data_IF_627524456611
#
_entry.id   IF_627524456611
#
_cell.length_a   1.000
_cell.length_b   1.000
_cell.length_c   1.000
_cell.angle_alpha   90.00
_cell.angle_beta   90.00
_cell.angle_gamma   90.00
#
_symmetry.space_group_name_H-M   'P 1'
#
loop_
_entity.id
_entity.type
_entity.pdbx_description
1 polymer ?
#
# COMPACT_ATOMS: atom_id res chain seq x y z
N UNK A 1 -18.50 -9.48 -23.02
CA UNK A 1 -17.27 -8.73 -23.07
C UNK A 1 -16.56 -10.56 -22.48
N UNK A 2 -15.51 -10.97 -23.37
CA UNK A 2 -15.01 -12.10 -22.53
C UNK A 2 -13.73 -11.76 -21.54
N UNK A 3 -13.76 -11.69 -20.54
CA UNK A 3 -12.57 -11.80 -19.99
C UNK A 3 -11.36 -12.85 -20.14
N UNK A 4 -10.46 -12.09 -21.22
CA UNK A 4 -9.41 -12.90 -21.58
C UNK A 4 -7.83 -12.30 -20.26
N UNK A 5 -8.69 -12.77 -19.50
CA UNK A 5 -7.29 -12.96 -18.38
C UNK A 5 -6.06 -13.85 -18.24
N UNK A 6 -5.32 -13.05 -18.57
CA UNK A 6 -3.56 -13.75 -18.82
C UNK A 6 -2.56 -13.98 -18.08
N UNK A 7 -3.41 -15.20 -16.67
CA UNK A 7 -2.74 -15.81 -15.66
C UNK A 7 -2.06 -16.55 -16.30
N UNK A 8 -0.62 -15.59 -15.94
CA UNK A 8 1.05 -16.51 -16.11
C UNK A 8 1.42 -17.33 -14.80
N UNK A 9 1.37 -18.07 -15.09
CA UNK A 9 1.57 -20.20 -14.76
C UNK A 9 3.47 -19.65 -14.49
N UNK A 10 4.16 -19.88 -13.35
CA UNK A 10 5.07 -19.60 -13.04
C UNK A 10 6.28 -20.05 -13.71
N UNK A 11 6.39 -21.11 -13.77
CA UNK A 11 6.82 -22.00 -15.20
C UNK A 11 7.09 -21.52 -16.47
N UNK A 12 6.45 -20.15 -17.37
CA UNK A 12 5.99 -19.75 -18.71
C UNK A 12 6.90 -18.56 -18.25
N UNK A 13 6.89 -17.51 -17.06
CA UNK A 13 7.21 -16.48 -16.76
C UNK A 13 8.44 -16.28 -17.79
N UNK A 14 9.59 -16.94 -18.04
CA UNK A 14 10.96 -16.91 -18.81
C UNK A 14 11.01 -16.84 -20.34
N UNK A 15 9.45 -17.49 -20.84
CA UNK A 15 9.05 -17.77 -21.87
C UNK A 15 8.48 -16.59 -22.78
N UNK A 16 8.50 -15.19 -21.80
CA UNK A 16 8.09 -13.90 -22.36
C UNK A 16 9.34 -13.09 -23.13
N UNK A 17 10.79 -13.65 -22.52
CA UNK A 17 11.67 -12.99 -22.84
C UNK A 17 12.09 -13.86 -24.09
N UNK A 18 12.17 -13.31 -25.23
CA UNK A 18 12.53 -13.29 -26.64
C UNK A 18 13.70 -13.98 -26.82
N UNK A 19 14.15 -15.31 -27.58
CA UNK A 19 15.18 -16.09 -27.55
C UNK A 19 15.48 -14.71 -28.47
N UNK A 20 15.72 -13.89 -29.35
CA UNK A 20 16.32 -13.48 -30.30
C UNK A 20 15.51 -12.64 -31.28
N UNK A 21 16.33 -11.60 -32.33
CA UNK A 21 15.36 -10.87 -33.01
C UNK A 21 14.70 -11.51 -33.89
N UNK A 22 13.57 -11.27 -34.11
CA UNK A 22 12.29 -11.91 -35.32
C UNK A 22 11.11 -12.96 -34.39
N UNK A 23 11.74 -13.47 -32.75
CA UNK A 23 10.33 -13.72 -32.21
C UNK A 23 9.36 -12.96 -31.91
N UNK A 24 7.98 -13.73 -32.33
CA UNK A 24 7.04 -12.61 -31.57
C UNK A 24 6.12 -12.56 -30.20
N UNK A 25 7.50 -12.49 -29.35
CA UNK A 25 7.18 -12.07 -28.03
C UNK A 25 6.59 -10.69 -27.80
N UNK A 26 7.12 -9.91 -29.17
CA UNK A 26 6.80 -8.25 -28.72
C UNK A 26 5.00 -8.03 -29.40
N UNK A 27 4.05 -9.05 -29.81
CA UNK A 27 2.93 -9.42 -29.28
C UNK A 27 1.95 -9.39 -27.77
N UNK A 28 3.14 -9.24 -27.23
CA UNK A 28 2.00 -9.74 -25.57
C UNK A 28 1.78 -8.61 -24.95
N UNK A 29 0.71 -8.18 -24.18
CA UNK A 29 0.39 -7.52 -23.43
C UNK A 29 1.78 -7.51 -21.94
N UNK A 30 2.17 -6.78 -21.88
CA UNK A 30 3.39 -6.14 -20.72
C UNK A 30 3.11 -6.04 -19.67
N UNK A 31 1.59 -6.03 -19.58
CA UNK A 31 1.01 -6.22 -17.85
C UNK A 31 0.56 -7.45 -17.58
N UNK A 32 1.24 -7.55 -16.40
CA UNK A 32 0.98 -9.55 -15.95
C UNK A 32 0.33 -9.51 -14.29
N UNK A 33 -0.09 -10.00 -14.18
CA UNK A 33 -0.77 -10.39 -13.21
C UNK A 33 -0.24 -11.78 -12.87
N UNK A 34 0.32 -12.20 -11.35
CA UNK A 34 0.42 -13.09 -11.32
C UNK A 34 -0.10 -13.76 -9.92
N UNK A 35 -0.45 -14.88 -10.08
CA UNK A 35 -1.50 -15.49 -8.96
C UNK A 35 -0.50 -17.01 -8.41
N UNK A 36 0.33 -17.20 -7.51
CA UNK A 36 0.69 -17.74 -6.49
C UNK A 36 0.01 -18.57 -5.21
N UNK A 37 -1.54 -18.57 -4.69
CA UNK A 37 -2.19 -18.71 -3.92
C UNK A 37 -1.86 -20.73 -4.02
N UNK A 38 -1.62 -20.73 -2.57
CA UNK A 38 -1.79 -21.84 -1.92
C UNK A 38 -0.57 -23.20 -3.05
N UNK A 39 0.29 -22.36 -3.07
CA UNK A 39 1.71 -23.26 -4.48
C UNK A 39 2.28 -23.92 -3.11
N UNK A 40 2.46 -23.92 -2.10
CA UNK A 40 3.07 -25.15 -1.18
C UNK A 40 4.26 -23.94 -1.35
N UNK A 41 4.84 -22.92 -1.75
CA UNK A 41 6.06 -22.58 -1.76
C UNK A 41 6.93 -22.04 -0.62
N UNK A 42 8.60 -22.78 -0.74
CA UNK A 42 9.03 -22.66 0.37
C UNK A 42 9.93 -21.26 -0.05
N UNK A 43 10.68 -20.82 1.09
CA UNK A 43 11.70 -19.76 0.66
C UNK A 43 12.70 -19.62 -0.64
N UNK A 44 13.16 -21.18 -1.08
CA UNK A 44 14.00 -21.35 -1.91
C UNK A 44 12.99 -21.12 -3.03
N UNK A 45 12.44 -21.93 -3.84
CA UNK A 45 11.63 -22.02 -4.30
C UNK A 45 10.60 -20.83 -5.07
N UNK A 46 10.34 -19.77 -4.13
CA UNK A 46 9.87 -18.33 -4.51
C UNK A 46 10.97 -17.30 -4.50
N UNK A 47 12.28 -17.69 -3.87
CA UNK A 47 13.45 -16.97 -4.23
C UNK A 47 13.98 -17.96 -5.89
N UNK A 48 13.43 -18.88 -6.22
CA UNK A 48 14.18 -19.02 -7.66
C UNK A 48 13.19 -18.56 -8.94
N UNK A 49 11.89 -18.48 -7.99
CA UNK A 49 10.81 -18.23 -9.17
C UNK A 49 10.94 -16.75 -9.34
N UNK A 50 11.37 -15.64 -8.01
CA UNK A 50 11.49 -14.35 -7.83
C UNK A 50 12.76 -13.88 -8.67
N UNK A 51 13.67 -14.41 -8.80
CA UNK A 51 15.24 -14.33 -9.81
C UNK A 51 14.46 -13.88 -11.50
N UNK A 52 13.86 -15.64 -11.64
CA UNK A 52 13.39 -15.12 -12.80
C UNK A 52 12.67 -14.14 -13.21
N UNK A 53 11.53 -13.57 -12.35
CA UNK A 53 10.66 -12.58 -12.73
C UNK A 53 11.68 -11.38 -12.41
N UNK A 54 12.54 -10.80 -11.77
CA UNK A 54 13.18 -9.95 -11.83
C UNK A 54 13.93 -9.73 -12.85
N UNK A 55 14.75 -10.64 -13.55
CA UNK A 55 15.20 -10.83 -14.92
C UNK A 55 14.24 -10.22 -16.00
N UNK A 56 12.78 -10.93 -15.85
CA UNK A 56 11.93 -10.64 -16.40
C UNK A 56 11.60 -8.58 -16.74
N UNK A 57 11.57 -8.65 -15.26
CA UNK A 57 11.05 -6.90 -15.59
C UNK A 57 12.31 -5.96 -15.83
N UNK A 58 13.57 -6.04 -15.47
CA UNK A 58 14.46 -5.61 -15.97
C UNK A 58 15.25 -5.71 -17.19
N UNK A 59 14.61 -6.92 -18.03
CA UNK A 59 15.10 -7.45 -19.13
C UNK A 59 14.33 -5.88 -20.13
N UNK A 60 15.58 -5.36 -21.46
CA UNK A 60 15.52 -4.14 -21.74
C UNK A 60 16.03 -4.67 -23.60
N UNK A 61 15.36 -4.32 -24.05
CA UNK A 61 15.91 -4.40 -25.85
C UNK A 61 15.78 -3.67 -26.62
N UNK A 62 16.50 -3.43 -27.50
CA UNK A 62 15.87 -2.39 -28.86
C UNK A 62 14.43 -2.73 -29.32
N UNK A 63 13.88 -3.70 -29.29
CA UNK A 63 12.24 -4.04 -29.69
C UNK A 63 11.39 -3.81 -28.64
N UNK A 64 12.00 -3.28 -26.97
CA UNK A 64 11.37 -3.52 -25.80
C UNK A 64 12.41 -2.55 -25.05
N UNK A 65 12.30 -0.79 -25.01
CA UNK A 65 13.14 -0.46 -24.23
C UNK A 65 12.46 0.24 -22.79
N UNK A 66 11.12 -0.03 -22.86
CA UNK A 66 10.52 0.14 -21.86
C UNK A 66 10.31 -1.69 -21.05
N UNK A 67 10.58 -2.60 -21.07
CA UNK A 67 10.48 -3.42 -20.78
C UNK A 67 9.39 -4.40 -21.70
N UNK A 68 9.91 -5.52 -21.15
CA UNK A 68 8.78 -6.55 -21.20
C UNK A 68 7.50 -7.23 -20.66
N UNK A 69 7.35 -6.39 -19.29
CA UNK A 69 6.74 -6.67 -18.11
C UNK A 69 6.79 -5.88 -16.98
N UNK A 70 5.50 -5.70 -16.71
CA UNK A 70 4.94 -4.91 -15.76
C UNK A 70 4.21 -5.59 -14.90
N UNK A 71 4.75 -5.71 -13.80
CA UNK A 71 3.71 -6.47 -13.04
C UNK A 71 2.97 -5.44 -12.22
N UNK A 72 1.35 -6.04 -12.65
CA UNK A 72 0.17 -4.93 -12.19
C UNK A 72 -0.57 -5.47 -10.67
N UNK A 73 -0.08 -7.08 -10.23
CA UNK A 73 -0.78 -7.76 -9.18
C UNK A 73 -0.08 -9.06 -8.87
N UNK A 74 0.31 -9.07 -7.79
CA UNK A 74 1.02 -10.27 -6.97
C UNK A 74 0.42 -11.14 -5.75
N UNK A 75 0.03 -11.99 -6.23
CA UNK A 75 -0.52 -13.06 -5.34
C UNK A 75 0.11 -14.20 -4.65
N UNK A 76 0.42 -13.73 -3.44
CA UNK A 76 1.66 -14.78 -2.82
C UNK A 76 1.22 -15.62 -1.78
N UNK A 77 -0.69 -15.65 -1.24
CA UNK A 77 -1.20 -16.32 -0.25
C UNK A 77 -0.76 -17.69 -0.24
N UNK A 78 -1.43 -17.84 1.46
CA UNK A 78 -1.33 -19.24 1.67
C UNK A 78 -0.15 -20.03 1.38
N UNK A 79 1.05 -19.51 1.58
CA UNK A 79 2.32 -20.11 1.28
C UNK A 79 3.06 -20.50 2.63
N UNK A 80 4.06 -20.90 2.62
CA UNK A 80 4.99 -20.98 3.75
C UNK A 80 6.14 -20.08 3.53
N UNK A 81 6.32 -18.64 3.26
CA UNK A 81 7.24 -18.30 3.10
C UNK A 81 7.65 -17.79 4.37
N UNK A 82 8.65 -17.22 4.68
CA UNK A 82 9.43 -16.47 5.78
C UNK A 82 10.24 -15.17 5.52
N UNK A 83 10.48 -14.61 6.72
CA UNK A 83 11.27 -13.27 6.74
C UNK A 83 12.51 -13.53 5.33
N UNK A 84 12.82 -14.67 4.76
CA UNK A 84 14.22 -15.22 4.17
C UNK A 84 13.24 -14.76 2.73
N UNK A 85 12.47 -14.69 2.13
CA UNK A 85 11.67 -13.65 1.23
C UNK A 85 11.52 -12.84 1.33
N UNK A 86 11.44 -11.93 2.32
CA UNK A 86 10.69 -10.67 2.15
C UNK A 86 12.01 -9.54 1.56
N UNK A 87 13.31 -10.09 1.78
CA UNK A 87 14.04 -9.14 0.83
C UNK A 87 14.09 -9.15 -0.83
N UNK A 88 13.62 -10.17 -1.17
CA UNK A 88 13.15 -10.63 -2.85
C UNK A 88 11.90 -10.52 -2.62
N UNK A 89 10.87 -10.16 -2.22
CA UNK A 89 9.81 -9.82 -2.31
C UNK A 89 9.68 -8.09 -2.66
N UNK A 90 10.46 -7.55 -1.45
CA UNK A 90 11.16 -6.18 -1.77
C UNK A 90 11.45 -5.43 -2.50
N UNK A 91 12.21 -6.39 -3.48
CA UNK A 91 13.03 -6.24 -4.81
C UNK A 91 12.12 -6.27 -6.03
N UNK A 92 11.16 -7.23 -5.92
CA UNK A 92 10.27 -7.32 -7.28
C UNK A 92 9.31 -6.35 -6.95
N UNK A 93 8.99 -5.69 -5.60
CA UNK A 93 7.94 -4.76 -4.97
C UNK A 93 8.64 -3.34 -5.69
N UNK A 94 9.80 -3.31 -5.27
CA UNK A 94 10.50 -2.22 -5.91
C UNK A 94 11.08 -1.61 -7.15
N UNK A 95 11.16 -2.75 -7.54
CA UNK A 95 11.35 -2.75 -10.11
C UNK A 95 9.57 -2.52 -10.16
N UNK A 96 8.42 -2.59 -10.00
CA UNK A 96 7.27 -2.73 -9.82
C UNK A 96 6.76 -1.08 -9.50
N UNK A 97 7.34 -0.71 -9.50
CA UNK A 97 6.84 1.00 -8.53
C UNK A 97 5.99 1.71 -8.68
N UNK A 98 5.64 2.04 -10.00
CA UNK A 98 5.19 2.17 -11.20
C UNK A 98 3.80 2.03 -11.46
N UNK A 99 3.62 0.44 -11.41
CA UNK A 99 2.80 -0.19 -11.99
C UNK A 99 1.78 -1.11 -11.13
N UNK A 100 2.79 -1.69 -10.03
CA UNK A 100 1.72 -2.69 -8.91
C UNK A 100 0.72 -2.57 -8.40
N UNK A 101 -0.18 -2.24 -8.61
CA UNK A 101 -1.74 -1.96 -8.06
C UNK A 101 -2.03 -2.96 -6.95
N UNK A 102 -2.00 -4.25 -6.98
CA UNK A 102 -2.35 -5.13 -5.78
C UNK A 102 -1.06 -5.72 -5.58
N UNK A 103 -0.53 -6.06 -4.12
CA UNK A 103 0.07 -6.67 -3.44
C UNK A 103 -1.03 -7.97 -2.13
N UNK A 104 -1.01 -8.77 -2.33
CA UNK A 104 -1.79 -9.95 -1.72
C UNK A 104 -0.32 -11.15 -1.04
N UNK A 105 -0.12 -10.56 0.61
CA UNK A 105 0.83 -11.84 1.11
C UNK A 105 0.33 -12.35 2.12
N UNK A 106 -0.79 -12.80 2.25
CA UNK A 106 -1.62 -13.40 3.29
C UNK A 106 -1.34 -14.56 3.25
N UNK A 107 -1.70 -15.41 4.79
CA UNK A 107 -1.52 -16.30 4.93
C UNK A 107 -0.59 -17.32 4.86
N UNK A 108 0.60 -16.40 5.12
CA UNK A 108 2.59 -16.90 5.51
C UNK A 108 2.75 -16.85 7.07
N UNK A 109 3.86 -16.84 6.92
CA UNK A 109 4.77 -16.89 8.38
C UNK A 109 5.74 -15.51 8.12
N UNK A 110 6.14 -14.52 7.39
CA UNK A 110 6.34 -13.33 8.04
C UNK A 110 6.49 -12.79 9.14
N UNK A 111 7.18 -12.71 9.79
CA UNK A 111 7.07 -11.65 11.24
C UNK A 111 8.13 -10.26 11.41
N UNK A 112 8.85 -10.52 10.58
CA UNK A 112 9.61 -9.21 10.05
C UNK A 112 9.36 -8.32 8.73
N UNK A 113 9.07 -6.76 9.24
CA UNK A 113 8.18 -6.51 8.17
C UNK A 113 9.49 -4.82 7.60
N UNK A 114 10.49 -4.62 8.75
CA UNK A 114 10.93 -3.15 8.23
C UNK A 114 11.46 -3.53 7.20
N UNK A 115 12.59 -4.10 6.70
CA UNK A 115 13.02 -3.91 5.29
C UNK A 115 11.94 -3.83 4.18
N UNK A 116 10.86 -4.80 3.82
CA UNK A 116 10.04 -4.70 3.48
C UNK A 116 9.10 -2.99 3.13
N UNK A 117 8.60 -3.08 4.41
CA UNK A 117 7.89 -1.33 4.58
C UNK A 117 8.65 -0.30 4.06
N UNK A 118 10.13 -0.51 4.19
CA UNK A 118 10.46 0.58 3.50
C UNK A 118 11.42 0.83 2.34
N UNK A 119 10.44 -0.38 1.63
CA UNK A 119 10.77 -0.78 0.23
C UNK A 119 9.58 -0.16 -0.86
N UNK A 120 8.20 -0.08 0.03
CA UNK A 120 7.27 0.72 -0.14
C UNK A 120 7.26 2.34 -0.16
N UNK A 121 7.79 2.98 0.45
CA UNK A 121 8.14 4.70 0.37
C UNK A 121 8.04 5.25 -1.10
N UNK A 122 8.47 4.45 -1.86
CA UNK A 122 8.54 5.15 -3.56
C UNK A 122 7.23 4.63 -4.11
N UNK A 123 5.91 3.92 -3.37
CA UNK A 123 4.87 3.35 -4.19
C UNK A 123 3.58 4.21 -4.40
N UNK A 124 3.12 4.55 -5.35
CA UNK A 124 2.19 5.96 -5.69
C UNK A 124 1.20 5.58 -6.62
N UNK A 125 1.15 4.21 -7.22
CA UNK A 125 -0.17 3.54 -7.74
C UNK A 125 -0.61 2.39 -7.30
N UNK A 126 -0.10 1.62 -5.72
CA UNK A 126 -0.67 0.78 -5.39
C UNK A 126 -1.84 0.89 -4.59
N UNK A 127 -2.59 0.17 -5.12
CA UNK A 127 -4.04 0.47 -4.45
C UNK A 127 -4.75 -0.32 -3.22
N UNK A 128 -3.96 -2.03 -3.09
CA UNK A 128 -4.19 -2.46 -1.91
C UNK A 128 -3.08 -3.13 -1.61
N UNK A 129 -2.93 -3.39 -0.17
CA UNK A 129 -1.57 -4.36 0.13
C UNK A 129 -2.93 -5.60 1.40
N UNK A 130 -2.45 -6.28 1.03
CA UNK A 130 -2.88 -7.69 2.20
C UNK A 130 -1.93 -8.61 2.80
N UNK A 131 -1.68 -8.18 3.98
CA UNK A 131 -1.35 -8.60 5.34
C UNK A 131 -1.74 -10.10 6.39
N UNK A 132 -2.80 -9.95 5.86
CA UNK A 132 -3.82 -10.80 7.08
C UNK A 132 -3.31 -11.92 7.04
N UNK A 133 -3.23 -13.25 8.07
CA UNK A 133 -3.16 -14.22 8.51
C UNK A 133 -1.54 -14.06 9.11
N UNK A 134 -0.95 -12.90 8.74
CA UNK A 134 0.86 -13.31 8.75
C UNK A 134 1.36 -13.07 10.37
N UNK A 135 2.01 -13.74 11.01
CA UNK A 135 2.39 -13.72 12.24
C UNK A 135 2.96 -11.97 13.04
N UNK A 136 2.62 -11.25 12.74
CA UNK A 136 3.23 -9.85 12.50
C UNK A 136 3.31 -9.42 14.07
N UNK A 137 2.50 -10.00 15.04
CA UNK A 137 2.86 -9.68 16.59
C UNK A 137 2.84 -8.04 16.95
N UNK A 138 3.53 -7.77 18.50
CA UNK A 138 3.24 -6.28 18.81
C UNK A 138 4.46 -5.54 18.18
N UNK A 139 5.86 -6.21 17.72
CA UNK A 139 6.28 -5.46 17.25
C UNK A 139 6.31 -5.54 15.53
N UNK A 140 5.51 -6.17 14.98
CA UNK A 140 5.40 -5.69 13.86
C UNK A 140 4.62 -5.01 13.35
N UNK A 141 3.38 -4.47 14.75
CA UNK A 141 2.64 -3.57 14.09
C UNK A 141 3.48 -2.40 14.66
N UNK A 142 3.98 -2.46 15.85
CA UNK A 142 5.15 -1.41 15.96
C UNK A 142 5.76 -0.60 15.01
N UNK A 143 6.49 -1.58 14.04
CA UNK A 143 6.94 -1.16 12.71
C UNK A 143 6.59 -0.73 11.56
N UNK A 144 5.46 -1.29 11.74
CA UNK A 144 4.10 -0.87 10.66
C UNK A 144 3.67 0.80 10.73
N UNK A 145 3.26 1.12 12.30
CA UNK A 145 2.90 2.15 12.19
C UNK A 145 3.93 3.42 12.22
N UNK A 146 5.18 3.04 12.61
CA UNK A 146 6.47 3.94 12.41
C UNK A 146 6.54 4.04 10.95
N UNK A 147 7.04 3.24 10.07
CA UNK A 147 6.38 3.02 8.15
C UNK A 147 5.54 3.80 8.19
N UNK A 148 4.05 3.79 8.58
CA UNK A 148 3.28 4.15 8.53
C UNK A 148 3.30 5.90 8.55
N UNK A 149 3.29 6.37 9.75
CA UNK A 149 3.47 7.83 10.14
C UNK A 149 4.63 8.44 9.46
N UNK A 150 6.11 7.40 8.75
CA UNK A 150 6.58 8.43 8.24
C UNK A 150 6.38 8.53 6.72
N UNK A 151 4.98 8.03 5.95
CA UNK A 151 5.13 7.75 4.83
C UNK A 151 4.47 9.21 4.61
N UNK A 152 4.72 9.96 3.48
CA UNK A 152 4.84 11.40 2.73
C UNK A 152 3.56 10.96 1.87
N UNK A 153 2.63 11.85 2.90
CA UNK A 153 1.34 12.73 1.99
C UNK A 153 1.47 13.90 1.37
N UNK A 154 2.07 14.41 0.40
CA UNK A 154 2.80 15.64 0.00
C UNK A 154 1.28 16.61 -0.39
N UNK A 155 0.36 16.46 -0.66
CA UNK A 155 -0.83 16.58 -1.27
C UNK A 155 -2.09 16.39 -0.69
N UNK A 156 -2.39 16.18 0.37
CA UNK A 156 -3.66 16.38 1.57
C UNK A 156 -3.34 17.85 2.43
N UNK A 157 -1.64 17.93 2.91
CA UNK A 157 -1.81 19.56 3.08
C UNK A 157 -2.35 20.70 2.38
N UNK A 158 -2.21 20.84 1.29
CA UNK A 158 -2.47 21.57 0.42
C UNK A 158 -3.81 21.77 -0.08
N UNK A 159 -4.91 20.41 0.21
CA UNK A 159 -6.37 20.67 0.07
C UNK A 159 -7.07 21.52 1.67
N UNK A 160 -6.25 21.08 2.46
CA UNK A 160 -6.77 22.14 3.64
C UNK A 160 -6.14 23.84 3.52
N UNK A 161 -5.06 24.07 2.66
CA UNK A 161 -4.38 25.75 2.60
C UNK A 161 -5.80 26.37 1.55
N UNK A 162 -5.98 25.75 0.44
CA UNK A 162 -6.96 25.99 -0.79
C UNK A 162 -8.32 26.66 -0.12
N UNK A 163 -8.74 26.49 1.39
CA UNK A 163 -10.23 26.29 1.28
C UNK A 163 -10.97 26.61 3.20
N UNK A 164 -9.56 27.27 4.00
CA UNK A 164 -10.17 27.96 5.18
C UNK A 164 -9.65 29.37 5.89
N UNK A 165 -10.58 30.35 5.63
CA UNK A 165 -11.06 30.93 6.97
C UNK A 165 -12.26 31.11 7.59
N UNK A 166 -12.24 29.56 7.68
CA UNK A 166 -12.99 29.39 9.23
C UNK A 166 -12.47 28.36 9.93
N UNK A 167 -12.55 28.82 11.46
CA UNK A 167 -12.65 28.28 12.70
C UNK A 167 -13.22 27.21 13.45
N UNK A 168 -12.87 25.86 13.40
CA UNK A 168 -13.78 24.96 13.89
C UNK A 168 -13.78 25.00 15.19
N UNK A 169 -14.38 24.56 16.26
CA UNK A 169 -14.05 24.83 17.69
C UNK A 169 -13.29 23.94 18.05
N UNK A 170 -12.24 24.35 18.78
CA UNK A 170 -10.89 23.30 19.36
C UNK A 170 -10.83 22.72 20.30
N UNK A 171 -11.57 21.89 21.14
CA UNK A 171 -11.23 20.97 21.85
C UNK A 171 -11.13 19.57 21.63
N UNK A 172 -11.20 18.83 20.51
CA UNK A 172 -10.55 17.65 20.29
C UNK A 172 -9.42 17.79 19.32
N UNK A 173 -9.27 18.55 18.37
CA UNK A 173 -8.33 18.17 17.64
C UNK A 173 -6.75 18.60 19.02
N UNK A 174 -6.79 19.40 19.70
CA UNK A 174 -5.69 19.83 20.50
C UNK A 174 -5.06 18.41 21.34
N UNK A 175 -6.39 17.34 21.92
CA UNK A 175 -5.79 16.15 22.47
C UNK A 175 -4.59 15.31 21.47
N UNK A 176 -5.44 15.28 20.54
CA UNK A 176 -4.83 14.58 19.21
C UNK A 176 -3.34 15.20 18.33
N UNK A 177 -3.30 16.52 18.46
CA UNK A 177 -2.59 17.03 18.27
C UNK A 177 -1.04 16.94 19.25
N UNK A 178 -1.81 17.05 20.97
CA UNK A 178 -0.80 17.36 22.29
C UNK A 178 -0.17 15.68 21.97
N UNK A 179 -1.09 14.86 21.40
CA UNK A 179 -0.14 13.20 21.39
C UNK A 179 0.33 12.97 20.17
N UNK A 180 0.60 13.82 19.61
CA UNK A 180 1.28 14.07 18.16
C UNK A 180 2.92 14.52 18.38
N UNK A 181 2.26 15.63 18.80
CA UNK A 181 4.09 16.48 19.32
C UNK A 181 4.41 16.51 20.59
N UNK A 182 4.26 15.24 21.44
CA UNK A 182 4.61 14.33 22.38
C UNK A 182 5.34 13.54 22.37
N UNK A 183 4.99 12.83 20.80
CA UNK A 183 5.74 11.76 20.67
C UNK A 183 6.92 12.98 19.43
N UNK A 184 6.85 13.68 18.97
CA UNK A 184 7.53 14.44 18.04
C UNK A 184 8.95 15.50 18.88
N UNK A 185 9.66 14.92 19.18
CA UNK A 185 11.06 15.23 20.23
C UNK A 185 11.89 16.00 19.28
N UNK A 186 12.04 16.51 18.63
CA UNK A 186 13.26 17.53 17.56
C UNK A 186 13.20 16.41 16.47
N UNK A 187 14.03 17.33 15.10
CA UNK A 187 14.75 18.18 14.91
C UNK A 187 14.05 18.83 13.56
N UNK A 188 14.19 19.86 13.08
CA UNK A 188 14.37 21.02 12.11
C UNK A 188 14.10 19.95 10.61
N UNK A 189 13.42 19.84 9.45
CA UNK A 189 13.41 19.60 8.72
C UNK A 189 13.80 20.78 8.07
N UNK A 190 15.14 20.58 8.09
CA UNK A 190 16.24 21.71 7.25
C UNK A 190 16.72 20.64 5.80
N UNK A 191 16.48 21.08 4.39
CA UNK A 191 16.96 20.11 3.79
C UNK A 191 17.73 19.21 3.28
N UNK A 192 17.08 17.72 3.80
CA UNK A 192 18.04 16.55 3.72
C UNK A 192 17.42 16.38 2.10
N UNK A 193 18.72 16.09 1.59
CA UNK A 193 17.72 15.73 0.14
C UNK A 193 17.72 13.92 0.44
N UNK A 194 16.67 13.37 -0.37
CA UNK A 194 16.23 12.26 -0.18
C UNK A 194 17.62 11.08 0.14
N UNK A 195 17.90 10.31 1.23
CA UNK A 195 18.98 9.29 1.23
C UNK A 195 18.36 8.30 -0.07
N UNK A 196 19.72 7.99 -0.40
CA UNK A 196 19.67 7.27 -1.89
C UNK A 196 19.33 5.57 -1.06
N UNK A 197 18.50 5.13 -0.91
CA UNK A 197 17.82 4.45 0.07
C UNK A 197 17.92 2.92 -0.62
N UNK A 198 18.06 2.63 -1.91
CA UNK A 198 18.07 1.39 -2.70
C UNK A 198 19.72 1.19 -2.34
N UNK A 199 20.64 1.89 -1.89
CA UNK A 199 21.71 0.79 -1.50
C UNK A 199 21.40 0.67 -0.20
N UNK A 200 20.59 0.71 0.44
CA UNK A 200 20.27 -0.39 2.01
C UNK A 200 20.31 -1.98 1.51
N UNK A 201 19.62 -1.67 0.34
CA UNK A 201 19.51 -3.58 -0.28
C UNK A 201 20.53 -3.97 -1.46
N UNK A 202 21.81 -3.08 -1.33
CA UNK A 202 22.77 -3.01 -2.54
C UNK A 202 22.44 -3.18 -3.97
N UNK A 203 21.32 -2.84 -3.85
CA UNK A 203 20.72 -2.92 -5.46
C UNK A 203 20.89 -1.25 -5.72
N UNK A 204 21.92 -1.62 -7.38
CA UNK A 204 21.94 -0.39 -8.14
C UNK A 204 20.24 -0.48 -9.26
N UNK A 205 19.21 -0.04 -9.15
CA UNK A 205 17.86 0.57 -9.84
C UNK A 205 18.48 1.82 -10.59
N UNK A 206 18.91 1.86 -11.65
CA UNK A 206 19.06 2.97 -12.95
C UNK A 206 17.51 3.17 -13.11
N UNK A 207 16.68 3.85 -12.45
CA UNK A 207 15.76 4.02 -12.37
C UNK A 207 15.33 5.60 -14.18
N UNK A 208 16.15 5.23 -15.03
CA UNK A 208 15.96 6.32 -16.31
C UNK A 208 14.43 6.31 -16.77
N UNK A 209 13.83 6.60 -15.87
CA UNK A 209 12.28 7.40 -16.49
C UNK A 209 12.31 8.20 -17.48
N UNK A 210 11.43 8.04 -18.16
CA UNK A 210 11.39 9.08 -19.04
C UNK A 210 10.69 10.21 -19.16
N UNK A 211 10.98 11.53 -19.49
CA UNK A 211 10.71 12.62 -19.50
C UNK A 211 9.25 12.90 -18.99
N UNK A 212 8.69 13.16 -18.02
CA UNK A 212 7.50 13.42 -17.98
C UNK A 212 6.31 14.48 -18.52
N UNK A 213 5.68 13.86 -19.10
CA UNK A 213 4.43 14.21 -19.66
C UNK A 213 3.37 13.45 -19.21
N UNK A 214 2.16 14.17 -18.57
CA UNK A 214 1.34 14.23 -18.04
C UNK A 214 0.73 14.37 -16.55
N UNK A 215 1.64 13.07 -15.64
CA UNK A 215 1.41 12.96 -14.15
C UNK A 215 2.24 13.48 -13.01
N UNK A 216 2.12 14.76 -13.28
CA UNK A 216 3.13 15.29 -11.74
C UNK A 216 2.35 14.83 -10.53
N UNK A 217 1.17 14.54 -10.84
CA UNK A 217 -0.18 14.58 -9.60
C UNK A 217 -0.06 13.76 -8.45
N UNK A 218 0.16 11.98 -9.56
CA UNK A 218 0.04 11.10 -8.57
C UNK A 218 1.14 10.49 -7.93
N UNK A 219 2.12 11.16 -8.25
CA UNK A 219 3.46 10.97 -7.42
C UNK A 219 3.98 12.00 -6.71
N UNK A 220 2.90 13.03 -6.08
CA UNK A 220 3.06 13.57 -4.48
C UNK A 220 2.23 12.63 -3.37
N UNK A 221 1.39 11.68 -3.83
CA UNK A 221 1.43 10.47 -2.77
C UNK A 221 2.35 9.55 -2.52
N UNK A 222 2.92 8.90 -1.89
CA UNK A 222 3.86 7.81 -1.05
C UNK A 222 3.92 7.06 -0.49
N UNK A 223 4.18 5.85 -0.22
CA UNK A 223 4.28 4.92 0.72
C UNK A 223 3.03 4.24 1.21
N UNK A 224 2.67 4.45 2.87
CA UNK A 224 1.85 3.72 3.21
C UNK A 224 0.54 4.75 3.48
N UNK A 225 0.63 5.00 3.76
CA UNK A 225 -0.28 6.23 4.07
C UNK A 225 -1.54 6.59 2.58
N UNK A 226 -0.76 6.07 1.42
CA UNK A 226 -0.90 6.83 -0.12
C UNK A 226 -2.02 5.44 -0.27
N UNK A 227 -2.10 4.22 0.36
CA UNK A 227 -2.98 3.05 -0.10
C UNK A 227 -3.97 3.30 0.24
N UNK A 228 -5.01 3.09 -0.47
CA UNK A 228 -6.56 3.25 0.05
C UNK A 228 -7.10 1.82 0.90
N UNK A 229 -6.58 0.92 0.45
CA UNK A 229 -6.81 -0.92 1.14
C UNK A 229 -6.01 -1.32 1.96
N UNK A 230 -5.68 -1.23 3.05
CA UNK A 230 -4.45 -1.98 3.87
C UNK A 230 -5.40 -3.34 5.21
N UNK A 231 -4.99 -4.51 4.69
CA UNK A 231 -5.98 -5.32 5.01
C UNK A 231 -4.51 -6.25 6.23
N UNK A 232 -5.43 -6.38 7.32
CA UNK A 232 -4.57 -6.90 8.56
C UNK A 232 -5.61 -8.06 9.24
N UNK A 233 -6.51 -8.75 8.68
CA UNK A 233 -7.52 -9.63 8.72
C UNK A 233 -6.89 -10.85 9.71
N UNK A 234 -7.28 -11.05 11.31
CA UNK A 234 -6.44 -12.30 11.81
C UNK A 234 -4.98 -11.98 12.31
N UNK A 235 -4.74 -11.06 12.12
CA UNK A 235 -2.79 -10.51 12.64
C UNK A 235 -2.73 -10.21 13.33
N UNK A 236 -4.19 -9.46 14.24
CA UNK A 236 -3.43 -8.76 15.17
C UNK A 236 -4.06 -9.35 16.53
N UNK A 237 -2.73 -9.81 17.25
CA UNK A 237 -3.25 -10.97 18.50
C UNK A 237 -2.92 -10.77 19.94
N UNK A 238 -2.13 -8.55 20.19
CA UNK A 238 -2.18 -8.53 21.12
C UNK A 238 -2.92 -6.75 21.52
N UNK A 239 -2.68 -6.68 22.88
CA UNK A 239 -3.16 -5.10 22.96
C UNK A 239 -2.41 -3.94 22.12
N UNK A 240 -1.17 -4.26 22.47
CA UNK A 240 0.23 -3.19 21.59
C UNK A 240 -0.42 -3.57 19.93
N UNK A 241 -0.57 -4.73 19.67
CA UNK A 241 -1.00 -4.08 18.29
C UNK A 241 -2.33 -3.63 17.84
N UNK A 242 -3.65 -3.97 18.87
CA UNK A 242 -5.04 -3.61 19.31
C UNK A 242 -4.40 -1.49 18.83
N UNK A 243 -3.70 -1.40 19.55
CA UNK A 243 -3.10 0.54 19.94
C UNK A 243 -2.57 0.56 18.67
N UNK A 244 -1.67 0.21 17.88
CA UNK A 244 -0.88 0.54 16.70
C UNK A 244 -2.13 0.88 15.86
N UNK A 245 -3.36 -0.29 15.83
CA UNK A 245 -3.69 -0.71 14.67
C UNK A 245 -5.22 0.56 14.70
N UNK A 246 -5.25 0.28 16.00
CA UNK A 246 -6.54 2.08 16.21
C UNK A 246 -5.35 3.18 15.85
N UNK A 247 -4.64 3.25 15.93
CA UNK A 247 -4.08 4.55 15.20
C UNK A 247 -3.95 4.76 14.05
N UNK A 248 -3.68 3.97 13.59
CA UNK A 248 -3.93 3.81 11.92
C UNK A 248 -4.86 4.08 11.55
N UNK A 249 -6.17 3.18 12.50
CA UNK A 249 -7.27 3.75 12.14
C UNK A 249 -7.94 4.90 12.18
N UNK A 250 -7.80 5.80 13.36
CA UNK A 250 -7.82 6.82 13.35
C UNK A 250 -7.59 8.15 12.46
N UNK A 251 -6.25 7.40 11.91
CA UNK A 251 -5.01 8.62 10.85
C UNK A 251 -5.29 8.50 9.37
N UNK A 252 -5.89 7.34 8.90
CA UNK A 252 -6.37 7.06 7.45
C UNK A 252 -7.01 7.54 6.83
N UNK A 253 -6.75 7.81 5.54
CA UNK A 253 -7.82 8.63 4.97
C UNK A 253 -8.64 7.82 4.25
N UNK A 254 -9.70 8.46 3.79
CA UNK A 254 -10.96 7.59 3.09
C UNK A 254 -10.57 6.89 1.76
N UNK A 255 -11.03 5.47 1.70
CA UNK A 255 -10.53 5.01 0.30
C UNK A 255 -10.52 5.81 -0.76
N UNK A 256 -12.05 6.69 -0.98
CA UNK A 256 -12.29 7.30 -2.29
C UNK A 256 -11.60 8.61 -2.47
N UNK A 257 -11.12 9.27 -1.14
CA UNK A 257 -10.05 10.21 -1.67
C UNK A 257 -9.18 9.93 -1.79
N UNK A 258 -8.50 8.92 -1.35
CA UNK A 258 -6.74 8.21 -2.04
C UNK A 258 -7.01 7.75 -3.53
N UNK A 259 -7.70 7.37 -3.21
CA UNK A 259 -8.13 6.86 -5.33
C UNK A 259 -8.34 7.94 -6.22
N UNK A 260 -8.76 9.28 -5.95
CA UNK A 260 -8.75 10.09 -6.76
C UNK A 260 -6.98 10.70 -7.18
N UNK A 261 -6.01 10.44 -6.29
CA UNK A 261 -4.45 10.29 -6.62
C UNK A 261 -3.90 9.21 -7.00
N UNK A 262 -4.63 8.47 -7.54
CA UNK A 262 -3.99 7.36 -8.30
C UNK A 262 -4.56 7.17 -9.74
N UNK A 263 -4.14 6.35 -10.52
CA UNK A 263 -4.16 5.81 -11.72
C UNK A 263 -6.05 5.26 -11.80
N UNK A 264 -6.58 5.73 -12.92
CA UNK A 264 -7.72 5.01 -13.38
C UNK A 264 -7.67 3.46 -12.85
N UNK A 265 -8.57 2.53 -13.04
CA UNK A 265 -8.17 1.17 -13.26
C UNK A 265 -9.09 0.32 -12.98
N UNK A 266 -9.18 -1.00 -12.64
CA UNK A 266 -9.82 -1.90 -12.04
C UNK A 266 -10.06 -1.63 -10.71
N UNK A 267 -11.19 -1.48 -9.91
CA UNK A 267 -11.97 -1.68 -8.77
C UNK A 267 -11.07 -2.60 -7.96
N UNK A 268 -10.68 -2.40 -6.35
CA UNK A 268 -10.04 -3.08 -5.86
C UNK A 268 -10.39 -3.52 -4.48
N UNK A 269 -11.41 -2.39 -4.28
CA UNK A 269 -12.26 -2.83 -2.84
C UNK A 269 -12.02 -4.28 -2.13
N UNK A 270 -12.03 -4.19 -1.29
CA UNK A 270 -12.26 -5.51 -0.79
C UNK A 270 -13.55 -5.99 -0.60
N UNK A 271 -14.15 -7.33 -0.38
CA UNK A 271 -15.39 -7.31 -0.32
C UNK A 271 -16.47 -6.90 0.23
N UNK A 272 -17.28 -6.67 0.46
CA UNK A 272 -18.06 -5.57 1.30
C UNK A 272 -18.29 -5.95 2.32
N UNK A 273 -18.07 -6.87 3.12
CA UNK A 273 -18.24 -7.47 4.52
C UNK A 273 -17.71 -7.28 5.66
N UNK A 274 -16.20 -6.29 5.50
CA UNK A 274 -15.80 -5.64 6.53
C UNK A 274 -15.47 -4.16 6.16
N UNK A 275 -15.85 -3.80 7.22
CA UNK A 275 -15.73 -2.52 7.20
C UNK A 275 -15.09 -1.36 6.29
N UNK A 276 -15.87 -0.96 5.29
CA UNK A 276 -15.30 -0.17 4.01
C UNK A 276 -14.98 1.32 4.72
N UNK A 277 -15.46 1.93 5.16
CA UNK A 277 -15.52 3.29 5.21
C UNK A 277 -14.39 3.57 5.79
N UNK A 278 -13.07 3.39 6.57
CA UNK A 278 -11.59 4.30 6.83
C UNK A 278 -10.25 2.91 5.52
N UNK A 279 -10.83 2.52 4.56
CA UNK A 279 -9.54 1.71 4.09
C UNK A 279 -9.28 0.59 4.77
N UNK A 280 -9.05 0.82 6.29
CA UNK A 280 -8.49 -0.34 7.15
C UNK A 280 -9.41 -1.50 7.40
N UNK A 281 -9.19 -3.07 6.92
CA UNK A 281 -10.17 -3.85 6.94
C UNK A 281 -9.33 -5.05 7.66
N UNK A 282 -9.92 -5.59 8.75
CA UNK A 282 -9.35 -6.03 9.57
C UNK A 282 -10.80 -6.94 10.03
N UNK A 283 -9.98 -8.46 10.81
CA UNK A 283 -11.32 -8.96 11.66
C UNK A 283 -10.47 -9.69 12.90
N UNK A 284 -11.24 -9.71 13.99
CA UNK A 284 -10.39 -10.05 14.97
C UNK A 284 -10.07 -11.16 15.24
N UNK A 285 -8.79 -10.88 15.85
CA UNK A 285 -8.61 -12.57 16.06
C UNK A 285 -9.25 -13.35 17.73
N UNK A 286 -9.54 -14.47 17.59
CA UNK A 286 -9.88 -14.98 18.53
C UNK A 286 -9.29 -14.91 20.16
N UNK A 287 -7.42 -14.58 19.60
CA UNK A 287 -6.98 -14.50 20.50
C UNK A 287 -6.38 -13.28 20.99
N UNK A 288 -7.22 -11.82 20.78
CA UNK A 288 -7.26 -10.83 20.84
C UNK A 288 -7.98 -10.42 22.49
N UNK A 289 -7.35 -9.93 23.02
CA UNK A 289 -8.08 -9.64 24.59
C UNK A 289 -9.09 -8.80 24.62
N UNK A 290 -10.42 -8.39 25.31
CA UNK A 290 -11.24 -7.80 25.30
C UNK A 290 -11.29 -6.20 25.25
N UNK A 291 -10.11 -5.92 26.06
CA UNK A 291 -9.30 -4.97 25.72
C UNK A 291 -9.14 -4.29 24.91
N UNK A 292 -8.17 -5.36 23.93
CA UNK A 292 -7.71 -5.34 22.95
C UNK A 292 -9.05 -4.88 21.85
N UNK A 293 -10.06 -5.79 21.58
CA UNK A 293 -11.32 -5.54 21.37
C UNK A 293 -12.02 -4.29 20.94
N UNK A 294 -12.19 -3.75 22.68
CA UNK A 294 -12.53 -2.27 22.94
C UNK A 294 -12.03 -1.68 22.04
N UNK A 295 -10.94 -1.34 22.27
CA UNK A 295 -10.47 0.00 21.69
C UNK A 295 -10.38 0.09 20.14
N UNK A 296 -10.66 -1.41 19.50
CA UNK A 296 -10.22 -1.31 17.76
C UNK A 296 -12.32 -0.86 17.60
N UNK A 297 -12.66 -1.19 18.05
CA UNK A 297 -14.42 -1.14 18.35
C UNK A 297 -14.58 0.46 18.43
N UNK A 298 -13.65 0.88 19.72
CA UNK A 298 -13.87 2.65 19.87
C UNK A 298 -13.33 3.32 18.52
N UNK A 299 -12.08 2.59 17.78
CA UNK A 299 -11.83 3.52 16.41
C UNK A 299 -12.38 3.51 15.12
N UNK A 300 -13.61 2.50 15.58
CA UNK A 300 -14.65 2.46 14.36
C UNK A 300 -15.53 3.41 14.54
N UNK A 301 -16.16 3.47 15.91
CA UNK A 301 -17.17 4.04 16.15
C UNK A 301 -16.71 5.75 16.63
N UNK A 302 -15.56 5.91 16.79
CA UNK A 302 -15.36 7.41 16.55
C UNK A 302 -15.27 7.39 14.92
N UNK A 303 -14.93 6.98 13.91
CA UNK A 303 -14.74 7.41 12.25
C UNK A 303 -15.81 7.56 12.14
N UNK A 304 -17.41 6.40 12.69
CA UNK A 304 -18.25 6.73 11.85
C UNK A 304 -18.96 7.92 12.45
N UNK A 305 -19.13 8.41 13.33
CA UNK A 305 -19.60 10.04 14.23
C UNK A 305 -18.59 10.74 13.63
N UNK A 306 -17.13 11.14 13.11
CA UNK A 306 -16.83 11.69 12.25
C UNK A 306 -17.38 12.18 11.12
N UNK A 307 -17.62 10.69 10.25
CA UNK A 307 -18.02 10.60 8.92
C UNK A 307 -19.13 11.62 8.97
N UNK A 308 -20.32 10.99 9.55
CA UNK A 308 -22.19 11.64 9.85
C UNK A 308 -21.89 13.06 10.37
N UNK A 309 -21.06 14.07 11.08
CA UNK A 309 -20.94 14.96 10.94
C UNK A 309 -20.14 15.96 9.42
N UNK A 310 -19.26 15.25 8.85
CA UNK A 310 -18.75 15.55 7.45
C UNK A 310 -20.28 15.66 6.84
N UNK A 311 -21.01 15.43 6.45
CA UNK A 311 -21.92 14.54 5.84
C UNK A 311 -22.87 15.67 6.21
N UNK A 312 -23.33 15.90 7.40
CA UNK A 312 -24.82 17.04 8.02
C UNK A 312 -24.13 18.38 7.65
N UNK A 313 -22.85 19.19 8.00
CA UNK A 313 -22.05 20.24 7.50
C UNK A 313 -22.13 20.32 5.29
N UNK A 314 -22.29 19.43 4.89
CA UNK A 314 -22.31 19.46 3.63
C UNK A 314 -23.59 19.34 3.13
N UNK A 315 -24.69 19.35 3.93
CA UNK A 315 -26.42 18.91 3.23
C UNK A 315 -26.65 20.21 3.85
N UNK A 316 -26.13 20.90 4.68
CA UNK A 316 -26.75 22.27 5.37
C UNK A 316 -26.29 23.36 4.39
N UNK A 317 -25.03 23.45 3.46
CA UNK A 317 -24.62 24.39 2.89
C UNK A 317 -25.33 24.33 1.48
N UNK A 318 -26.40 23.97 1.24
CA UNK A 318 -26.83 23.70 -0.13
C UNK A 318 -28.44 24.80 0.09
N UNK A 319 -28.96 25.65 0.72
CA UNK A 319 -30.44 26.24 0.96
C UNK A 319 -30.03 28.03 0.75
N UNK A 320 -28.87 28.33 0.42
CA UNK A 320 -29.07 29.97 0.62
C UNK A 320 -28.55 30.75 -0.74
N UNK A 321 -28.81 30.20 -2.01
CA UNK A 321 -28.34 30.86 -3.11
C UNK A 321 -30.02 30.55 -3.56
N UNK A 322 -31.45 30.67 -3.57
CA UNK A 322 -32.38 30.87 -4.71
C UNK A 322 -33.48 32.27 -3.64
N UNK A 323 -32.84 33.48 -3.39
CA UNK A 323 -33.91 34.23 -3.03
C UNK A 323 -32.86 35.85 -2.86
N UNK A 324 -32.80 36.30 -4.19
CA UNK A 324 -32.26 38.02 -4.43
C UNK A 324 -32.11 38.41 -5.42
#
# INVERSE_FOLDING_TARGET
MADLFNDVKPSNIRKRIPPGLGSRAGARDPHVEIDLTGKELTDDRFAAFVDNLIDCIQYRGEEHPNGIIRLTKLVVKGNALTVASVKKLGHVVALSSDCLTQLNISDNRISTWQAFLESLKGWYVLKKIDFAGNPLGGVGFDVFARVYVESDLDFIESLANEGSKYQVPTDVVVILSKAVDVISLAEEKKNRKPPDYFKVFGFQIDCQGGKPTGDSNYRRARGLQSVPYLVFSNSCITNACAFHLWTIILSHHQPDTLLEFLPPGKSVAPPEQTNPLNGIVYTLNEKLSALGTRLLELGNEFRIQTSDIDAEETESQGIDDEFG
#
